data_IF_541266157921
#
_entry.id   IF_541266157921
#
_cell.length_a   1.000
_cell.length_b   1.000
_cell.length_c   1.000
_cell.angle_alpha   90.00
_cell.angle_beta   90.00
_cell.angle_gamma   90.00
#
_symmetry.space_group_name_H-M   'P 1'
#
loop_
_entity.id
_entity.type
_entity.pdbx_description
1 polymer ?
#
# COMPACT_ATOMS: atom_id res chain seq x y z
N UNK A 1 6.62 -22.47 -11.64
CA UNK A 1 6.08 -20.66 -11.99
C UNK A 1 6.33 -20.36 -10.80
N UNK A 2 7.55 -19.43 -10.68
CA UNK A 2 7.81 -18.75 -9.62
C UNK A 2 6.93 -18.14 -8.68
N UNK A 3 6.86 -18.47 -7.62
CA UNK A 3 5.70 -17.50 -6.78
C UNK A 3 6.68 -15.52 -6.47
N UNK A 4 5.59 -14.83 -6.70
CA UNK A 4 5.98 -13.66 -6.82
C UNK A 4 5.61 -12.81 -5.25
N UNK A 5 6.40 -12.08 -4.70
CA UNK A 5 5.99 -11.65 -3.28
C UNK A 5 5.88 -9.94 -3.69
N UNK A 6 4.92 -9.73 -3.96
CA UNK A 6 4.44 -8.07 -4.20
C UNK A 6 4.72 -6.95 -3.26
N UNK A 7 5.45 -6.03 -3.18
CA UNK A 7 5.37 -5.02 -1.91
C UNK A 7 5.04 -3.70 -1.80
N UNK A 8 3.22 -3.25 -1.52
CA UNK A 8 3.03 -2.26 -1.95
C UNK A 8 4.17 -1.06 -0.21
N UNK A 9 4.39 0.30 -0.90
CA UNK A 9 5.10 0.61 0.36
C UNK A 9 5.19 2.30 -0.20
N UNK A 10 4.43 2.74 1.06
CA UNK A 10 4.47 4.06 1.48
C UNK A 10 5.80 4.51 3.13
N UNK A 11 5.34 6.30 2.97
CA UNK A 11 5.57 6.39 3.91
C UNK A 11 5.16 5.62 5.57
N UNK A 12 3.50 5.74 5.43
CA UNK A 12 2.70 5.69 6.63
C UNK A 12 1.91 4.29 6.40
N UNK A 13 2.54 3.74 5.35
CA UNK A 13 1.95 2.47 5.35
C UNK A 13 0.36 2.54 5.77
N UNK A 14 -0.74 3.40 6.28
CA UNK A 14 -1.88 3.13 6.05
C UNK A 14 -2.86 3.18 5.45
N UNK A 15 -2.61 3.93 3.82
CA UNK A 15 -3.40 4.39 3.04
C UNK A 15 -3.07 4.48 1.63
N UNK A 16 -2.25 4.81 0.81
CA UNK A 16 -1.74 4.54 -0.59
C UNK A 16 -1.47 3.20 -0.75
N UNK A 17 -0.51 2.67 0.20
CA UNK A 17 0.11 1.01 -0.12
C UNK A 17 -0.77 0.60 0.35
N UNK A 18 -1.99 0.44 1.60
CA UNK A 18 -3.01 -0.58 1.76
C UNK A 18 -4.47 -0.27 0.63
N UNK A 19 -4.82 0.43 0.15
CA UNK A 19 -5.41 0.77 -1.00
C UNK A 19 -4.92 -0.08 -2.01
N UNK A 20 -3.62 0.30 -2.27
CA UNK A 20 -3.01 -0.46 -3.12
C UNK A 20 -2.89 -2.25 -3.27
N UNK A 21 -3.07 -2.57 -2.37
CA UNK A 21 -2.66 -4.08 -1.77
C UNK A 21 -4.07 -4.24 -1.92
N UNK A 22 -5.14 -3.51 -1.54
CA UNK A 22 -6.77 -4.32 -1.56
C UNK A 22 -7.61 -3.99 -2.76
N UNK A 23 -6.94 -3.03 -3.63
CA UNK A 23 -7.15 -3.63 -5.01
C UNK A 23 -6.90 -4.42 -6.25
N UNK A 24 -4.98 -4.75 -5.91
CA UNK A 24 -4.66 -5.57 -6.44
C UNK A 24 -5.25 -6.98 -5.98
N UNK A 25 -5.54 -7.41 -4.81
CA UNK A 25 -6.79 -8.39 -4.56
C UNK A 25 -7.84 -8.50 -5.02
N UNK A 26 -8.51 -7.22 -5.68
CA UNK A 26 -9.92 -7.39 -6.08
C UNK A 26 -10.65 -6.74 -4.97
N UNK A 27 -10.08 -6.58 -3.63
CA UNK A 27 -11.70 -6.04 -2.76
C UNK A 27 -12.00 -4.96 -2.90
N UNK A 28 -11.44 -4.03 -3.89
CA UNK A 28 -12.09 -2.81 -4.21
C UNK A 28 -12.19 -3.06 -6.12
N UNK A 29 -13.25 -2.63 -6.44
CA UNK A 29 -13.87 -2.18 -7.51
C UNK A 29 -12.98 -1.40 -8.58
N UNK A 30 -11.79 -1.36 -9.68
CA UNK A 30 -11.51 -0.80 -9.95
C UNK A 30 -12.07 0.25 -11.19
N UNK A 31 -13.45 0.41 -11.63
CA UNK A 31 -13.84 1.22 -12.54
C UNK A 31 -15.36 2.24 -11.45
N UNK A 32 -15.00 2.33 -10.27
CA UNK A 32 -15.94 3.04 -9.36
C UNK A 32 -14.86 3.57 -8.20
N UNK A 33 -15.48 5.01 -7.78
CA UNK A 33 -14.28 5.30 -6.78
C UNK A 33 -15.15 4.97 -5.40
N UNK A 34 -14.22 4.03 -4.49
CA UNK A 34 -14.56 3.88 -3.10
C UNK A 34 -15.34 4.35 -2.09
N UNK A 35 -16.58 4.30 -1.53
CA UNK A 35 -17.10 4.77 -0.24
C UNK A 35 -16.73 4.70 0.83
N UNK A 36 -16.77 5.64 2.16
CA UNK A 36 -15.55 5.87 3.33
C UNK A 36 -15.79 4.51 3.57
N UNK A 37 -17.36 3.73 3.73
CA UNK A 37 -17.59 2.72 4.64
C UNK A 37 -16.70 1.54 3.93
N UNK A 38 -16.42 1.24 2.05
CA UNK A 38 -15.74 0.00 1.58
C UNK A 38 -13.97 0.47 2.50
N UNK A 39 -13.48 2.13 2.51
CA UNK A 39 -12.29 2.71 2.90
C UNK A 39 -11.61 1.79 4.18
N UNK A 40 -12.70 2.37 4.91
CA UNK A 40 -12.51 1.76 6.48
C UNK A 40 -12.29 0.82 6.77
N UNK A 41 -13.11 -0.13 5.91
CA UNK A 41 -13.45 -1.89 6.04
C UNK A 41 -11.82 -2.46 6.23
N UNK A 42 -11.22 -1.99 5.06
CA UNK A 42 -10.04 -2.62 5.01
C UNK A 42 -8.99 -2.92 6.11
N UNK A 43 -8.43 -3.69 6.17
CA UNK A 43 -7.32 -4.02 7.03
C UNK A 43 -6.07 -2.91 6.93
N UNK A 44 -5.80 -2.41 8.12
CA UNK A 44 -5.32 -1.84 8.23
C UNK A 44 -5.13 0.23 7.81
N UNK A 45 -6.64 0.13 6.71
CA UNK A 45 -7.02 1.28 6.46
C UNK A 45 -6.73 2.22 7.72
N UNK A 46 -5.92 3.61 7.58
CA UNK A 46 -6.00 4.75 9.00
C UNK A 46 -5.55 3.75 10.29
N UNK A 47 -5.10 2.68 10.06
CA UNK A 47 -5.09 1.88 11.75
C UNK A 47 -3.57 1.66 11.97
N UNK A 48 -2.78 1.99 11.36
CA UNK A 48 -0.90 2.00 11.44
C UNK A 48 -0.75 2.25 12.08
N UNK A 49 -0.04 1.64 13.46
CA UNK A 49 0.36 3.20 14.38
C UNK A 49 2.01 2.86 14.18
N UNK A 50 2.53 3.79 15.10
CA UNK A 50 3.98 4.06 14.79
C UNK A 50 5.09 2.65 14.85
N UNK A 51 4.28 1.37 15.82
CA UNK A 51 4.93 0.59 15.92
C UNK A 51 5.27 -0.27 14.68
N UNK A 52 3.85 -0.71 14.13
CA UNK A 52 3.99 -0.83 12.60
C UNK A 52 5.03 -0.56 11.55
N UNK A 53 5.26 0.36 11.61
CA UNK A 53 6.30 0.64 10.56
C UNK A 53 7.42 -0.45 10.47
N UNK A 54 7.90 -0.38 9.19
CA UNK A 54 8.66 -1.18 9.01
C UNK A 54 8.53 -3.03 9.06
N UNK A 55 7.36 -2.89 9.29
CA UNK A 55 6.81 -4.49 9.08
C UNK A 55 5.98 -4.79 7.72
N UNK A 56 6.57 -6.18 7.54
CA UNK A 56 5.70 -6.38 6.02
C UNK A 56 4.21 -7.38 6.93
N UNK A 57 3.07 -6.76 6.16
CA UNK A 57 2.07 -7.07 6.22
C UNK A 57 1.57 -7.99 5.32
N UNK A 58 1.26 -9.25 5.62
CA UNK A 58 0.44 -9.97 4.13
C UNK A 58 -0.86 -10.05 4.00
N UNK A 59 -1.16 -9.41 3.04
CA UNK A 59 -2.65 -9.09 2.77
C UNK A 59 -2.96 -10.47 1.66
N UNK A 60 -2.84 -11.61 0.81
CA UNK A 60 -2.99 -12.06 0.73
C UNK A 60 -2.22 -12.55 -0.39
N UNK A 61 -3.01 -13.64 -1.55
CA UNK A 61 -2.74 -14.20 -2.71
C UNK A 61 -3.33 -13.56 -3.56
N UNK A 62 -2.67 -12.81 -4.71
CA UNK A 62 -3.33 -12.69 -5.84
C UNK A 62 -3.95 -13.65 -6.93
N UNK A 63 -4.70 -13.53 -8.19
CA UNK A 63 -5.11 -14.60 -9.23
C UNK A 63 -4.17 -15.43 -9.88
N UNK A 64 -3.02 -14.85 -9.79
CA UNK A 64 -1.58 -15.72 -10.33
C UNK A 64 -0.78 -16.92 -9.07
N UNK A 65 -1.72 -16.51 -7.67
CA UNK A 65 -1.15 -16.98 -6.80
C UNK A 65 0.28 -16.68 -6.18
N UNK A 66 0.94 -14.65 -6.84
CA UNK A 66 1.75 -13.98 -5.99
C UNK A 66 1.26 -13.58 -4.64
N UNK A 67 2.21 -13.54 -3.82
CA UNK A 67 1.98 -12.92 -2.44
C UNK A 67 1.40 -11.17 -2.14
N UNK A 68 0.34 -10.58 -1.58
CA UNK A 68 0.70 -9.34 -1.70
C UNK A 68 1.09 -9.29 -0.38
N UNK A 69 1.95 -7.77 -0.01
CA UNK A 69 2.10 -6.94 1.09
C UNK A 69 1.96 -5.86 1.25
N UNK A 70 1.93 -5.00 2.01
CA UNK A 70 1.68 -3.68 2.00
C UNK A 70 2.88 -3.37 3.63
N UNK A 71 3.90 -1.99 3.65
CA UNK A 71 4.47 -1.88 4.48
C UNK A 71 4.82 -0.44 4.47
N UNK A 72 4.47 0.56 5.53
CA UNK A 72 5.13 1.62 5.93
C UNK A 72 6.49 2.02 6.09
N UNK A 73 7.35 2.83 5.38
CA UNK A 73 9.31 3.11 5.59
C UNK A 73 9.11 4.31 6.16
N UNK A 74 8.45 4.99 6.43
CA UNK A 74 8.97 6.46 6.30
C UNK A 74 9.53 7.31 5.42
N UNK A 75 10.77 7.69 5.66
CA UNK A 75 11.87 8.43 4.66
C UNK A 75 12.73 7.11 4.34
N UNK A 76 12.68 5.74 4.93
CA UNK A 76 13.57 4.78 4.23
C UNK A 76 13.13 3.48 3.11
N UNK A 77 12.26 4.47 2.37
CA UNK A 77 12.06 3.56 1.30
C UNK A 77 12.62 2.68 0.80
N UNK A 78 13.83 3.82 -0.20
CA UNK A 78 14.85 3.62 -1.39
C UNK A 78 15.62 2.37 -0.46
N UNK A 79 16.01 2.84 0.67
CA UNK A 79 16.99 2.60 1.11
C UNK A 79 16.72 0.87 2.09
N UNK A 80 15.48 1.04 1.93
CA UNK A 80 14.51 -0.61 2.61
C UNK A 80 14.43 -1.45 1.06
N UNK A 81 14.42 -0.53 -0.17
CA UNK A 81 14.64 -1.46 -1.25
C UNK A 81 15.62 -2.27 -1.32
N UNK A 82 16.56 -0.90 -1.22
CA UNK A 82 18.19 -1.36 -1.85
C UNK A 82 18.72 -2.69 -0.85
N UNK A 83 18.41 -2.92 0.52
CA UNK A 83 18.53 -3.84 1.67
C UNK A 83 17.85 -4.90 1.18
N UNK A 84 17.09 -5.12 0.80
CA UNK A 84 15.89 -5.94 0.87
C UNK A 84 16.46 -7.08 -0.77
N UNK A 85 16.51 -6.31 -1.63
CA UNK A 85 17.61 -6.71 -3.21
C UNK A 85 18.68 -7.31 -2.55
N UNK A 86 19.09 -6.49 -1.91
CA UNK A 86 20.62 -6.97 -1.72
C UNK A 86 20.65 -8.66 -1.24
N UNK A 87 19.94 -8.66 0.04
CA UNK A 87 19.64 -9.69 0.88
C UNK A 87 19.01 -10.78 0.05
N UNK A 88 18.01 -10.48 -0.86
CA UNK A 88 17.44 -11.71 -1.90
C UNK A 88 18.02 -11.65 -3.29
N UNK A 89 19.65 -11.17 -3.56
CA UNK A 89 20.04 -11.86 -4.23
C UNK A 89 21.07 -12.94 -3.39
N UNK A 90 21.52 -12.40 -2.41
CA UNK A 90 22.40 -13.72 -1.69
C UNK A 90 21.60 -14.85 -1.30
N UNK A 91 20.22 -14.86 -1.28
CA UNK A 91 19.18 -16.13 -1.62
C UNK A 91 18.78 -16.22 -2.53
N UNK A 92 19.06 -15.84 -4.04
CA UNK A 92 18.69 -16.56 -4.91
C UNK A 92 17.32 -16.12 -5.34
N UNK A 93 16.96 -15.03 -4.51
CA UNK A 93 15.33 -14.71 -4.80
C UNK A 93 15.08 -13.49 -5.11
N UNK A 94 16.03 -13.12 -6.20
CA UNK A 94 15.80 -10.96 -6.51
C UNK A 94 14.64 -11.47 -7.41
N UNK A 95 14.32 -11.91 -8.49
CA UNK A 95 13.56 -12.59 -9.12
C UNK A 95 12.16 -12.37 -8.67
N UNK A 96 12.07 -12.83 -7.25
CA UNK A 96 10.93 -12.84 -6.64
C UNK A 96 10.02 -11.75 -6.15
N UNK A 97 11.03 -10.66 -5.81
CA UNK A 97 10.60 -9.73 -5.22
C UNK A 97 10.14 -8.53 -5.47
N UNK A 98 9.44 -8.50 -5.89
CA UNK A 98 8.45 -6.87 -6.74
C UNK A 98 8.62 -6.10 -5.39
N UNK A 99 9.02 -5.12 -5.36
CA UNK A 99 8.52 -3.49 -4.76
C UNK A 99 7.68 -2.45 -5.60
N UNK A 100 6.64 -2.01 -4.90
CA UNK A 100 5.96 -1.13 -5.32
C UNK A 100 5.35 0.12 -4.51
N UNK A 101 6.52 1.19 -5.11
CA UNK A 101 6.30 3.15 -4.29
C UNK A 101 4.89 3.50 -4.99
N UNK A 102 4.02 3.46 -3.88
CA UNK A 102 2.39 4.48 -3.60
C UNK A 102 2.71 5.73 -2.89
N UNK A 103 3.98 6.36 -2.84
CA UNK A 103 4.12 7.65 -2.13
C UNK A 103 3.54 8.76 -2.80
N UNK A 104 4.25 8.57 -4.57
CA UNK A 104 3.42 9.32 -5.07
C UNK A 104 2.15 9.98 -5.73
N UNK A 105 1.48 8.42 -4.90
CA UNK A 105 -0.15 8.86 -5.31
C UNK A 105 -1.10 9.38 -4.42
N UNK A 106 0.08 9.69 -3.10
CA UNK A 106 -0.33 10.54 -1.83
C UNK A 106 -0.75 11.68 -1.93
N UNK A 107 -1.66 11.83 -1.87
CA UNK A 107 -2.22 13.67 -1.62
C UNK A 107 -1.79 14.05 -0.25
N UNK A 108 -1.95 15.97 -0.24
CA UNK A 108 -1.81 16.49 1.13
C UNK A 108 -3.12 16.15 1.75
N UNK A 109 -4.18 15.82 1.44
CA UNK A 109 -5.07 15.36 2.13
C UNK A 109 -4.93 14.24 3.05
N UNK A 110 -4.07 13.58 2.39
CA UNK A 110 -4.30 11.80 2.98
C UNK A 110 -2.94 12.54 3.95
N UNK A 111 -1.79 13.31 3.93
CA UNK A 111 -0.57 13.21 4.52
C UNK A 111 -1.23 14.04 5.91
N UNK A 112 -2.02 14.84 5.93
CA UNK A 112 -2.46 16.40 6.97
C UNK A 112 -3.34 15.19 7.63
N UNK A 113 -4.62 14.93 7.15
CA UNK A 113 -5.45 13.71 7.51
C UNK A 113 -4.68 12.93 8.51
N UNK A 114 -3.97 12.15 7.87
CA UNK A 114 -3.02 10.97 8.88
C UNK A 114 -2.13 11.13 9.81
N UNK A 115 -2.28 12.42 9.86
CA UNK A 115 -1.32 13.03 10.56
C UNK A 115 -2.41 13.47 12.20
N UNK A 116 -3.43 14.35 11.84
CA UNK A 116 -4.21 14.56 12.71
C UNK A 116 -4.94 13.29 13.33
N UNK A 117 -5.17 12.29 12.48
CA UNK A 117 -5.93 11.08 13.32
C UNK A 117 -5.32 10.06 13.93
N UNK A 118 -3.74 9.65 13.12
CA UNK A 118 -2.58 8.83 14.04
C UNK A 118 -1.77 9.64 15.07
N UNK A 119 -1.37 10.89 14.52
CA UNK A 119 -0.55 11.35 15.85
C UNK A 119 -1.20 11.95 16.70
N UNK A 120 -1.69 13.25 16.84
CA UNK A 120 -2.77 13.76 17.69
C UNK A 120 -4.06 13.07 18.24
N UNK A 121 -4.18 12.22 17.36
CA UNK A 121 -5.38 11.21 18.02
C UNK A 121 -6.72 11.86 17.30
N UNK A 122 -6.84 12.83 16.59
CA UNK A 122 -8.15 13.41 16.16
C UNK A 122 -8.77 12.87 15.09
N UNK A 123 -9.38 11.94 15.30
CA UNK A 123 -10.00 10.56 14.08
C UNK A 123 -11.18 11.48 13.64
N UNK A 124 -11.78 12.35 14.35
CA UNK A 124 -13.03 12.45 13.53
C UNK A 124 -12.62 13.62 12.64
N UNK A 125 -11.94 14.28 12.46
CA UNK A 125 -11.03 15.41 12.16
C UNK A 125 -9.74 14.79 10.57
N UNK A 126 -8.75 13.91 11.43
CA UNK A 126 -8.30 13.12 10.28
C UNK A 126 -9.17 12.12 9.69
N UNK A 127 -9.68 11.08 9.96
CA UNK A 127 -10.07 10.39 8.84
C UNK A 127 -11.10 10.79 7.60
N UNK A 128 -11.97 11.87 7.74
CA UNK A 128 -12.69 12.63 6.82
C UNK A 128 -11.70 12.88 6.04
N UNK A 129 -10.84 13.62 5.45
CA UNK A 129 -9.77 14.34 4.94
C UNK A 129 -8.71 13.13 4.21
N UNK A 130 -8.56 12.26 5.16
CA UNK A 130 -7.48 10.81 4.86
C UNK A 130 -8.94 10.35 3.59
N UNK A 131 -10.09 10.29 3.64
CA UNK A 131 -11.10 9.23 3.26
C UNK A 131 -10.79 10.09 1.78
N UNK A 132 -11.30 11.58 1.88
CA UNK A 132 -11.22 12.61 0.62
C UNK A 132 -10.38 12.33 -0.05
N UNK A 133 -9.15 12.24 0.41
CA UNK A 133 -7.81 12.17 -0.38
C UNK A 133 -7.30 10.80 -0.94
N UNK A 134 -7.71 9.93 -0.48
CA UNK A 134 -7.64 8.32 -1.03
C UNK A 134 -8.56 8.31 -2.04
N UNK A 135 -10.06 8.69 -2.24
CA UNK A 135 -11.07 9.25 -2.90
C UNK A 135 -10.14 9.71 -4.37
N UNK A 136 -9.95 10.88 -4.26
CA UNK A 136 -9.08 11.59 -4.95
C UNK A 136 -7.65 10.66 -5.64
N UNK A 137 -7.45 10.35 -4.99
CA UNK A 137 -6.37 9.79 -5.83
C UNK A 137 -6.47 8.23 -5.90
N UNK A 138 -7.21 7.63 -5.81
CA UNK A 138 -8.06 6.27 -6.00
C UNK A 138 -7.82 5.91 -7.87
N UNK A 139 -8.04 7.04 -8.90
CA UNK A 139 -8.04 6.55 -10.27
C UNK A 139 -6.42 6.52 -10.26
N UNK A 140 -5.18 6.72 -9.69
CA UNK A 140 -4.04 7.02 -10.20
C UNK A 140 -3.35 5.14 -9.55
N UNK A 141 -4.25 5.26 -8.09
CA UNK A 141 -4.00 3.76 -7.84
C UNK A 141 -4.06 2.58 -8.21
N UNK A 142 -5.62 2.68 -8.88
CA UNK A 142 -5.87 1.47 -9.83
C UNK A 142 -4.98 1.66 -11.06
N UNK A 143 -4.48 3.02 -11.60
CA UNK A 143 -3.55 2.63 -12.93
C UNK A 143 -2.15 2.01 -12.09
N UNK A 144 -1.76 2.52 -11.51
CA UNK A 144 -0.44 2.14 -10.58
C UNK A 144 -0.52 0.37 -10.10
N UNK A 145 -1.80 -0.10 -9.86
CA UNK A 145 -1.99 -1.73 -9.67
C UNK A 145 -2.11 -2.78 -11.20
N UNK A 146 -2.90 -1.82 -12.11
CA UNK A 146 -2.66 -2.59 -13.33
C UNK A 146 -1.56 -2.27 -13.83
N UNK A 147 -0.83 -1.37 -13.99
CA UNK A 147 0.73 -2.05 -14.13
C UNK A 147 1.63 -2.87 -13.42
N UNK A 148 1.40 -2.95 -12.52
CA UNK A 148 1.91 -4.00 -11.80
C UNK A 148 1.32 -5.37 -12.21
N UNK A 149 0.24 -5.37 -12.01
CA UNK A 149 -0.77 -6.95 -12.62
C UNK A 149 -0.03 -7.28 -13.99
N UNK A 150 0.05 -6.39 -15.15
CA UNK A 150 0.61 -6.45 -16.38
C UNK A 150 2.12 -6.98 -16.26
N UNK A 151 2.81 -6.39 -15.84
CA UNK A 151 4.47 -6.87 -15.01
C UNK A 151 4.62 -8.49 -14.19
N UNK A 152 3.57 -8.33 -13.54
CA UNK A 152 3.52 -9.74 -13.17
C UNK A 152 2.96 -10.96 -13.19
N UNK A 153 1.86 -10.77 -14.02
CA UNK A 153 1.19 -11.73 -14.93
C UNK A 153 2.42 -12.99 -15.22
N UNK A 154 1.24 -14.32 -14.85
CA UNK A 154 2.44 -15.59 -15.41
C UNK A 154 1.79 -15.90 -16.64
#
# INVERSE_FOLDING_TARGET
>A
MTTKKIIYHCYGGAHSSVTAAAIHLGQLRTDKIPTAQELMSLALFDRQTNDGHGQLHFFGFDEWGNQVYSVGCRSMGQTMVKILRGVARMLGAADELVFVDTLHCVSLKMRLGGYLSRRWGLITLGRPLVIQGTREAFPQIVELVREVKHKVAG
#
